data_IF_251924120119
#
_entry.id   IF_251924120119
#
_cell.length_a   1.000
_cell.length_b   1.000
_cell.length_c   1.000
_cell.angle_alpha   90.00
_cell.angle_beta   90.00
_cell.angle_gamma   90.00
#
_symmetry.space_group_name_H-M   'P 1'
#
loop_
_entity.id
_entity.type
_entity.pdbx_description
1 polymer ?
#
# COMPACT_ATOMS: atom_id res chain seq x y z
N UNK A 1 19.89 -1.72 5.90
CA UNK A 1 21.27 -1.45 6.70
C UNK A 1 21.50 -0.49 5.73
N UNK A 2 21.36 0.41 4.28
CA UNK A 2 21.95 0.73 3.49
C UNK A 2 21.82 2.24 3.69
N UNK A 3 20.70 2.85 3.85
CA UNK A 3 20.05 3.74 4.49
C UNK A 3 20.69 4.67 5.45
N UNK A 4 20.71 3.64 6.47
CA UNK A 4 21.07 3.63 7.72
C UNK A 4 22.46 4.12 7.99
N UNK A 5 23.32 3.44 6.98
CA UNK A 5 24.94 3.96 6.92
C UNK A 5 25.12 4.87 6.30
N UNK A 6 24.57 5.59 5.12
CA UNK A 6 24.25 6.71 4.75
C UNK A 6 23.65 8.01 5.61
N UNK A 7 22.71 7.75 6.66
CA UNK A 7 21.82 9.12 7.04
C UNK A 7 21.87 8.59 8.43
N UNK A 8 22.92 8.14 9.44
CA UNK A 8 22.63 7.86 10.47
C UNK A 8 24.35 8.15 11.08
N UNK A 9 24.43 8.60 12.38
CA UNK A 9 25.64 8.23 12.94
C UNK A 9 25.36 7.05 14.21
N UNK A 10 25.53 6.05 13.78
CA UNK A 10 25.06 4.64 14.50
C UNK A 10 26.12 3.67 14.62
N UNK A 11 26.32 3.07 15.70
CA UNK A 11 26.75 1.79 15.82
C UNK A 11 26.77 0.62 14.68
N UNK A 12 27.49 -0.40 14.74
CA UNK A 12 26.91 -1.61 13.76
C UNK A 12 25.77 -2.32 14.37
N UNK A 13 25.38 -2.91 15.86
CA UNK A 13 25.25 -3.16 16.76
C UNK A 13 23.61 -2.80 16.93
N UNK A 14 23.83 -1.07 16.55
CA UNK A 14 22.72 -0.24 16.88
C UNK A 14 21.83 -0.63 14.96
N UNK A 15 22.58 -0.74 13.98
CA UNK A 15 21.74 -1.04 12.94
C UNK A 15 21.75 -2.01 12.38
N UNK A 16 22.03 -3.46 12.88
CA UNK A 16 21.62 -4.82 13.05
C UNK A 16 20.29 -4.54 13.12
N UNK A 17 20.23 -4.25 15.04
CA UNK A 17 18.95 -4.27 15.80
C UNK A 17 17.89 -3.28 14.93
N UNK A 18 18.23 -2.54 14.26
CA UNK A 18 17.21 -1.90 13.64
C UNK A 18 16.65 -2.55 12.60
N UNK A 19 17.42 -3.15 11.94
CA UNK A 19 17.45 -4.08 10.72
C UNK A 19 16.25 -5.33 11.10
N UNK A 20 16.78 -5.96 12.22
CA UNK A 20 16.12 -6.71 12.59
C UNK A 20 14.60 -6.95 12.80
N UNK A 21 14.58 -5.87 13.81
CA UNK A 21 13.27 -4.90 14.28
C UNK A 21 12.42 -4.55 13.17
N UNK A 22 12.98 -4.25 11.80
CA UNK A 22 12.22 -4.13 10.98
C UNK A 22 11.52 -5.23 9.74
N UNK A 23 12.61 -5.78 9.61
CA UNK A 23 12.17 -7.42 9.28
C UNK A 23 11.45 -8.01 10.12
N UNK A 24 11.20 -7.92 11.23
CA UNK A 24 10.26 -8.72 12.38
C UNK A 24 8.73 -8.34 11.96
N UNK A 25 8.82 -7.16 11.65
CA UNK A 25 7.63 -6.27 11.63
C UNK A 25 6.78 -6.28 10.47
N UNK A 26 7.74 -7.18 9.09
CA UNK A 26 6.93 -7.42 7.72
C UNK A 26 7.05 -8.92 7.95
N UNK A 27 7.20 -9.56 8.99
CA UNK A 27 7.18 -10.86 9.25
C UNK A 27 8.34 -11.76 7.82
N UNK A 28 9.67 -11.18 8.51
CA UNK A 28 10.24 -11.57 7.44
C UNK A 28 11.67 -11.98 8.59
N UNK A 29 11.23 -12.39 9.73
CA UNK A 29 12.47 -12.53 10.57
C UNK A 29 13.08 -13.88 10.14
N UNK A 30 14.60 -14.07 10.32
CA UNK A 30 15.97 -15.23 10.25
C UNK A 30 16.21 -15.07 8.23
N UNK A 31 15.17 -13.75 7.73
CA UNK A 31 15.77 -13.37 6.20
C UNK A 31 17.37 -12.84 5.98
N UNK A 32 17.68 -12.34 7.27
CA UNK A 32 19.18 -11.39 7.04
C UNK A 32 19.78 -11.69 5.99
N UNK A 33 20.14 -13.07 6.09
CA UNK A 33 21.40 -13.95 5.22
C UNK A 33 20.52 -13.65 3.56
N UNK A 34 19.85 -14.51 3.39
CA UNK A 34 19.18 -14.57 1.91
C UNK A 34 18.83 -13.40 1.23
N UNK A 35 19.59 -14.13 -0.29
CA UNK A 35 19.78 -12.95 -1.51
C UNK A 35 18.19 -12.43 -1.95
N UNK A 36 17.70 -11.26 -3.00
CA UNK A 36 16.73 -11.44 -3.17
C UNK A 36 16.51 -12.09 -4.61
N UNK A 37 17.31 -12.87 -4.89
CA UNK A 37 16.31 -13.82 -5.81
C UNK A 37 16.03 -15.54 -5.01
N UNK A 38 16.39 -15.43 -3.81
CA UNK A 38 16.15 -16.55 -2.89
C UNK A 38 14.62 -16.19 -2.00
N UNK A 39 14.14 -14.90 -2.23
CA UNK A 39 12.80 -14.78 -2.33
C UNK A 39 11.92 -14.74 -3.06
N UNK A 40 10.68 -15.30 -2.24
CA UNK A 40 9.75 -15.17 -3.17
C UNK A 40 8.96 -13.33 -3.14
N UNK A 41 8.16 -13.21 -4.14
CA UNK A 41 7.67 -12.09 -4.78
C UNK A 41 6.89 -11.34 -3.79
N UNK A 42 5.90 -11.83 -2.95
CA UNK A 42 5.26 -11.51 -1.76
C UNK A 42 6.44 -10.87 -0.69
N UNK A 43 7.51 -11.39 -0.57
CA UNK A 43 8.61 -11.31 0.44
C UNK A 43 9.58 -10.06 -0.24
N UNK A 44 9.63 -10.19 -1.15
CA UNK A 44 10.13 -8.88 -2.09
C UNK A 44 9.51 -7.32 -1.72
N UNK A 45 8.25 -7.61 -2.05
CA UNK A 45 7.78 -6.51 -1.59
C UNK A 45 7.48 -6.20 0.20
N UNK A 46 7.78 -7.07 0.81
CA UNK A 46 7.89 -7.03 2.36
C UNK A 46 9.36 -6.10 2.63
N UNK A 47 10.65 -7.01 2.18
CA UNK A 47 11.84 -6.13 2.49
C UNK A 47 11.55 -4.86 1.91
N UNK A 48 10.93 -4.64 0.37
CA UNK A 48 10.72 -2.95 0.16
C UNK A 48 10.32 -1.94 1.02
N UNK A 49 9.08 -2.61 1.84
CA UNK A 49 8.64 -2.29 3.02
C UNK A 49 9.33 -1.46 4.03
N UNK A 50 9.86 -3.00 4.48
CA UNK A 50 11.18 -2.71 5.53
C UNK A 50 12.01 -1.57 5.57
N UNK A 51 12.56 -1.79 3.89
CA UNK A 51 13.53 -0.89 3.02
C UNK A 51 12.72 0.79 3.48
N UNK A 52 12.08 1.08 3.43
CA UNK A 52 11.05 2.40 3.47
C UNK A 52 11.08 3.14 4.85
N UNK A 53 10.76 2.32 5.82
CA UNK A 53 10.18 2.50 7.42
C UNK A 53 11.46 2.15 7.93
N UNK A 54 12.89 1.86 7.57
CA UNK A 54 14.45 2.00 8.47
C UNK A 54 14.59 2.59 9.42
N UNK A 55 14.04 3.92 8.59
CA UNK A 55 14.41 5.40 9.09
C UNK A 55 13.53 6.12 9.80
N UNK A 56 12.43 5.34 10.14
CA UNK A 56 11.22 6.36 10.65
C UNK A 56 10.55 7.21 9.81
N UNK A 57 10.49 6.92 8.72
CA UNK A 57 9.68 8.15 8.13
C UNK A 57 8.46 8.99 8.36
N UNK A 58 8.18 10.12 8.24
CA UNK A 58 7.09 10.71 8.38
C UNK A 58 6.11 10.86 7.27
N UNK A 59 6.48 10.17 6.24
CA UNK A 59 5.81 10.12 4.65
C UNK A 59 5.90 8.54 4.16
N UNK A 60 5.34 7.84 3.70
CA UNK A 60 5.63 6.95 2.73
C UNK A 60 4.98 6.79 1.59
N UNK A 61 5.66 6.53 0.16
CA UNK A 61 5.25 6.66 -1.10
C UNK A 61 5.44 5.46 -1.15
N UNK A 62 4.42 4.15 -2.21
CA UNK A 62 3.85 3.29 -2.48
C UNK A 62 3.48 3.22 -3.80
N UNK A 63 4.26 2.98 -4.86
CA UNK A 63 3.77 2.58 -6.42
C UNK A 63 3.40 1.10 -6.81
N UNK A 64 2.22 1.16 -7.01
CA UNK A 64 1.83 -0.39 -7.15
C UNK A 64 2.86 -1.13 -6.15
N UNK A 65 2.46 -1.23 -4.73
CA UNK A 65 3.03 -2.13 -3.72
C UNK A 65 2.69 -3.66 -3.64
N UNK A 66 1.68 -3.80 -4.50
CA UNK A 66 0.92 -5.59 -4.51
C UNK A 66 0.82 -5.98 -5.87
N UNK A 67 1.05 -5.24 -6.72
CA UNK A 67 1.26 -5.47 -8.56
C UNK A 67 1.99 -6.82 -8.38
N UNK A 68 1.22 -7.86 -9.05
CA UNK A 68 2.27 -9.32 -9.56
C UNK A 68 2.14 -10.00 -8.85
N UNK A 69 1.15 -10.00 -7.59
CA UNK A 69 0.70 -10.94 -6.29
C UNK A 69 -0.24 -11.62 -6.48
N UNK A 70 -0.39 -12.64 -6.37
CA UNK A 70 -1.93 -13.14 -6.51
C UNK A 70 -2.68 -12.55 -5.06
N UNK A 71 -4.25 -12.56 -5.09
CA UNK A 71 -5.05 -11.96 -4.76
C UNK A 71 -4.83 -12.16 -2.80
N UNK A 72 -4.69 -13.24 -2.58
CA UNK A 72 -4.30 -13.50 -1.24
C UNK A 72 -3.59 -12.88 -0.18
N UNK A 73 -2.10 -12.99 -0.95
CA UNK A 73 -0.86 -12.00 -0.40
C UNK A 73 -1.17 -10.54 -1.22
N UNK A 74 -1.90 -10.13 -2.03
CA UNK A 74 -2.16 -8.70 -1.91
C UNK A 74 -2.64 -7.81 -0.85
N UNK A 75 -3.81 -8.76 -0.24
CA UNK A 75 -4.23 -8.88 0.94
C UNK A 75 -3.68 -8.33 1.90
N UNK A 76 -2.73 -9.09 2.40
CA UNK A 76 -1.53 -9.24 3.20
C UNK A 76 -0.35 -7.61 3.38
N UNK A 77 0.22 -7.54 1.77
CA UNK A 77 0.64 -6.39 1.64
C UNK A 77 -0.03 -5.12 2.01
N UNK A 78 -1.17 -4.91 1.83
CA UNK A 78 -2.52 -4.20 1.77
C UNK A 78 -2.50 -3.96 3.44
N UNK A 79 -3.07 -4.79 3.69
CA UNK A 79 -2.82 -4.78 5.53
C UNK A 79 -1.41 -4.18 6.44
N UNK A 80 -0.69 -4.67 5.83
CA UNK A 80 0.86 -4.65 6.52
C UNK A 80 0.93 -2.95 6.52
N UNK A 81 0.62 -2.89 4.74
CA UNK A 81 0.71 -1.36 4.47
C UNK A 81 0.36 -0.35 5.67
N UNK A 82 -1.45 -0.61 5.81
CA UNK A 82 -1.97 -0.06 7.10
C UNK A 82 -2.02 0.12 8.04
N UNK A 83 -1.35 -1.14 8.41
CA UNK A 83 -1.00 -1.44 9.77
C UNK A 83 0.72 -0.55 10.69
N UNK A 84 1.11 -0.49 9.71
CA UNK A 84 2.61 0.70 9.95
C UNK A 84 1.77 2.14 9.73
N UNK A 85 1.28 2.34 9.07
CA UNK A 85 0.63 3.97 8.43
C UNK A 85 0.10 4.24 10.17
N UNK A 86 -0.72 3.30 10.30
CA UNK A 86 -1.40 3.27 12.27
C UNK A 86 -0.77 3.43 12.96
N UNK A 87 0.49 2.56 12.99
CA UNK A 87 1.08 2.29 14.55
C UNK A 87 2.09 3.29 14.22
N UNK A 88 3.16 3.75 13.14
CA UNK A 88 4.57 4.71 13.13
C UNK A 88 3.87 6.15 12.77
N UNK A 89 1.68 6.35 12.45
CA UNK A 89 1.53 7.73 12.78
C UNK A 89 1.65 8.53 11.60
N UNK A 90 2.41 7.43 10.45
CA UNK A 90 2.65 8.05 8.94
C UNK A 90 1.86 8.56 7.90
N UNK A 91 2.07 9.48 7.00
CA UNK A 91 1.13 9.94 5.77
C UNK A 91 1.47 9.01 5.04
N UNK A 92 0.96 8.00 4.22
CA UNK A 92 0.82 6.64 3.16
C UNK A 92 0.28 7.35 2.13
N UNK A 93 1.03 7.52 1.34
CA UNK A 93 0.47 7.74 -0.52
C UNK A 93 0.72 6.87 -0.92
N UNK A 94 -0.25 6.01 -1.64
CA UNK A 94 -0.03 4.93 -2.40
C UNK A 94 -0.74 5.26 -3.74
N UNK A 95 0.25 4.71 -4.68
CA UNK A 95 -0.50 5.05 -6.41
C UNK A 95 -1.22 3.31 -6.78
N UNK A 96 -2.28 3.06 -6.97
CA UNK A 96 -1.89 1.90 -7.72
C UNK A 96 -3.61 2.11 -8.48
N UNK A 97 -3.88 1.22 -9.48
CA UNK A 97 -5.17 0.50 -10.42
C UNK A 97 -5.37 -0.23 -9.87
N UNK A 98 -5.58 -0.94 -8.45
CA UNK A 98 -6.42 -2.22 -7.93
C UNK A 98 -7.53 -1.40 -7.01
N UNK A 99 -8.89 -1.10 -7.85
CA UNK A 99 -10.09 -0.84 -6.86
C UNK A 99 -9.79 -1.39 -5.32
N UNK A 100 -9.73 -2.84 -5.55
CA UNK A 100 -9.48 -3.68 -4.24
C UNK A 100 -9.02 -3.19 -2.95
N UNK A 101 -7.50 -2.85 -3.56
CA UNK A 101 -7.27 -2.01 -2.18
C UNK A 101 -7.19 -0.75 -2.03
N UNK A 102 -8.16 0.26 -2.79
CA UNK A 102 -8.54 1.09 -2.98
C UNK A 102 -9.67 1.40 -1.93
N UNK A 103 -10.25 0.76 -2.10
CA UNK A 103 -11.31 0.30 -1.35
C UNK A 103 -11.60 -0.19 0.07
N UNK A 104 -10.50 -1.28 0.24
CA UNK A 104 -9.76 -1.83 1.28
C UNK A 104 -8.79 -0.77 2.26
N UNK A 105 -8.16 -0.08 2.08
CA UNK A 105 -7.33 0.83 2.44
C UNK A 105 -7.28 2.12 2.17
N UNK A 106 -7.79 3.08 1.59
CA UNK A 106 -7.95 4.32 1.02
C UNK A 106 -8.88 4.84 1.88
N UNK A 107 -8.14 5.86 2.99
CA UNK A 107 -9.09 6.93 3.47
C UNK A 107 -9.62 8.02 2.43
N UNK A 108 -8.44 8.77 1.93
CA UNK A 108 -8.59 9.52 0.82
C UNK A 108 -8.24 9.16 -0.53
N UNK A 109 -9.21 9.32 -1.29
CA UNK A 109 -8.93 9.02 -3.45
C UNK A 109 -8.71 10.11 -4.10
N UNK A 110 -7.89 9.98 -4.49
CA UNK A 110 -7.61 10.99 -6.04
C UNK A 110 -7.24 10.45 -6.97
N UNK A 111 -8.47 10.39 -7.52
CA UNK A 111 -8.52 9.53 -9.24
C UNK A 111 -7.83 10.91 -10.23
N UNK A 112 -6.62 10.70 -10.66
CA UNK A 112 -6.42 11.21 -11.90
C UNK A 112 -6.26 10.73 -13.54
N UNK A 113 -6.59 11.58 -14.36
CA UNK A 113 -7.02 11.04 -15.45
C UNK A 113 -6.30 12.32 -16.65
N UNK A 114 -5.47 11.90 -17.23
CA UNK A 114 -5.34 12.55 -18.60
C UNK A 114 -3.94 13.39 -17.88
N UNK A 115 -3.15 13.54 -16.92
CA UNK A 115 -2.19 13.81 -16.16
C UNK A 115 -2.83 14.98 -15.22
N UNK A 116 -4.10 14.74 -15.03
CA UNK A 116 -5.40 15.62 -13.93
C UNK A 116 -5.17 15.50 -13.10
N UNK A 117 -6.53 16.06 -11.72
CA UNK A 117 -6.80 15.40 -10.54
C UNK A 117 -8.53 15.36 -11.33
N UNK A 118 -8.97 14.67 -11.68
CA UNK A 118 -10.47 14.29 -11.80
C UNK A 118 -11.56 14.03 -11.44
N UNK A 119 -11.41 13.69 -9.95
CA UNK A 119 -12.16 13.48 -8.74
C UNK A 119 -11.51 13.21 -7.53
N UNK A 120 -11.91 13.62 -6.33
CA UNK A 120 -11.62 13.55 -5.39
C UNK A 120 -13.15 13.45 -4.40
N UNK A 121 -12.78 12.39 -3.21
CA UNK A 121 -13.09 11.71 -2.15
C UNK A 121 -12.53 10.46 -1.66
N UNK A 122 -13.73 10.01 -1.05
CA UNK A 122 -13.45 9.04 -0.09
C UNK A 122 -13.84 7.41 -0.96
N UNK A 123 -13.77 5.88 -0.09
CA UNK A 123 -14.21 4.86 -0.77
C UNK A 123 -15.80 4.86 -0.71
N UNK A 124 -16.65 5.40 0.24
CA UNK A 124 -17.87 5.68 0.50
C UNK A 124 -18.32 6.36 -1.05
N UNK A 125 -17.78 7.80 -1.30
CA UNK A 125 -18.26 8.53 -2.08
C UNK A 125 -17.87 8.18 -3.82
N UNK A 126 -17.21 7.00 -3.81
CA UNK A 126 -16.57 6.38 -5.41
C UNK A 126 -17.95 5.84 -5.65
N UNK A 127 -18.96 5.19 -4.96
CA UNK A 127 -20.14 4.48 -5.22
C UNK A 127 -21.24 5.60 -5.50
N UNK A 128 -21.05 6.56 -5.06
CA UNK A 128 -22.08 7.67 -5.24
C UNK A 128 -21.97 8.85 -6.02
N UNK A 129 -20.90 8.66 -6.82
CA UNK A 129 -20.36 9.84 -7.94
C UNK A 129 -20.66 9.18 -9.06
N UNK A 130 -21.12 10.45 -10.07
CA UNK A 130 -21.44 10.77 -11.48
C UNK A 130 -20.32 10.58 -12.31
N UNK A 131 -19.29 11.25 -11.48
CA UNK A 131 -18.44 11.70 -12.24
C UNK A 131 -18.16 10.54 -13.55
N UNK A 132 -18.01 11.10 -14.81
CA UNK A 132 -17.49 10.10 -15.82
C UNK A 132 -16.22 9.30 -15.88
N UNK A 133 -15.27 9.96 -15.41
CA UNK A 133 -13.63 9.54 -15.39
C UNK A 133 -13.91 8.15 -14.72
N UNK A 134 -14.61 8.56 -13.29
CA UNK A 134 -14.88 7.51 -11.81
C UNK A 134 -15.27 6.53 -12.67
N UNK A 135 -16.65 6.40 -12.73
CA UNK A 135 -17.48 6.16 -13.31
C UNK A 135 -17.12 4.78 -14.38
N UNK A 136 -16.73 5.58 -15.32
CA UNK A 136 -16.04 4.37 -16.33
C UNK A 136 -14.87 3.21 -16.03
N UNK A 137 -13.97 3.80 -15.15
CA UNK A 137 -12.42 3.37 -15.19
C UNK A 137 -13.17 2.15 -13.55
N UNK A 138 -13.92 2.46 -13.07
CA UNK A 138 -13.99 1.74 -11.50
C UNK A 138 -15.36 0.60 -12.06
N UNK A 139 -16.26 0.87 -12.52
CA UNK A 139 -17.50 0.31 -13.00
C UNK A 139 -17.18 -0.25 -14.45
N UNK A 140 -15.82 -0.62 -14.96
CA UNK A 140 -15.18 -1.24 -15.78
C UNK A 140 -15.68 -2.96 -16.02
N UNK A 141 -15.19 -3.31 -14.49
CA UNK A 141 -15.72 -4.55 -13.56
C UNK A 141 -17.32 -5.06 -13.14
N UNK A 142 -17.82 -6.07 -14.09
CA UNK A 142 -19.25 -6.66 -13.48
C UNK A 142 -19.54 -6.79 -12.18
N UNK A 143 -18.49 -6.60 -11.13
CA UNK A 143 -18.45 -7.00 -9.85
C UNK A 143 -19.02 -5.53 -8.91
N UNK A 144 -17.76 -4.86 -9.71
CA UNK A 144 -18.30 -3.40 -9.36
C UNK A 144 -19.36 -2.55 -9.58
N UNK A 145 -19.82 -3.00 -10.55
CA UNK A 145 -21.47 -2.26 -11.42
C UNK A 145 -22.74 -2.85 -10.15
N UNK A 146 -22.51 -4.14 -10.02
CA UNK A 146 -23.67 -5.03 -8.74
C UNK A 146 -23.48 -4.46 -7.60
N UNK A 147 -22.06 -3.87 -7.06
CA UNK A 147 -21.82 -3.53 -6.08
C UNK A 147 -22.38 -1.99 -5.86
N UNK A 148 -22.28 -1.25 -7.12
CA UNK A 148 -22.59 0.34 -6.53
C UNK A 148 -24.51 0.27 -7.62
N UNK A 149 -25.23 -1.08 -7.81
CA UNK A 149 -26.45 -0.89 -7.73
C UNK A 149 -27.08 -1.50 -6.61
N UNK A 150 -26.29 -2.25 -6.04
CA UNK A 150 -26.91 -2.47 -4.50
C UNK A 150 -26.99 -1.24 -3.58
N UNK A 151 -25.86 -0.46 -3.26
CA UNK A 151 -25.52 0.87 -2.79
C UNK A 151 -26.59 1.60 -2.89
N UNK A 152 -26.91 2.09 -4.14
CA UNK A 152 -28.07 2.97 -4.91
C UNK A 152 -29.49 2.60 -4.62
N UNK A 153 -29.51 1.18 -3.98
CA UNK A 153 -31.04 0.99 -3.38
C UNK A 153 -31.15 0.70 -2.13
N UNK A 154 -29.96 1.05 -1.54
CA UNK A 154 -30.54 1.17 0.06
C UNK A 154 -30.49 2.36 0.35
N UNK A 155 -29.98 3.27 -0.48
CA UNK A 155 -30.08 4.45 0.08
C UNK A 155 -31.59 5.42 -0.33
N UNK A 156 -32.51 4.89 -1.57
CA UNK A 156 -33.58 5.16 -1.62
C UNK A 156 -34.52 4.59 -0.44
#
# INVERSE_FOLDING_TARGET
MFPLKMFKKQSQEEMIERVNFVLKRVNLENSNFKFPAELSGGMQKRVAIARAIVMNPKYLFCDEPNSGLDPNTAILIDNLIQEITDEYQITTVINTHDMNSVMQIGDKIVFLKDGVKAWEGTSKEVFKTDNEAVVKFVYSSELFKKVRLAYLNETK
#
